data_IF_202585085754
#
_entry.id   IF_202585085754
#
_cell.length_a   1.000
_cell.length_b   1.000
_cell.length_c   1.000
_cell.angle_alpha   90.00
_cell.angle_beta   90.00
_cell.angle_gamma   90.00
#
_symmetry.space_group_name_H-M   'P 1'
#
loop_
_entity.id
_entity.type
_entity.pdbx_description
1 polymer ?
#
# COMPACT_ATOMS: atom_id res chain seq x y z
N UNK A 1 4.19 -32.68 -6.74
CA UNK A 1 4.51 -33.86 -7.17
C UNK A 1 3.91 -34.45 -7.94
N UNK A 2 2.96 -34.70 -7.89
CA UNK A 2 1.33 -35.69 -8.66
C UNK A 2 1.34 -35.35 -9.95
N UNK A 3 2.04 -33.80 -10.65
CA UNK A 3 2.00 -33.42 -11.83
C UNK A 3 3.40 -33.69 -12.66
N UNK A 4 4.52 -34.83 -12.32
CA UNK A 4 5.69 -35.15 -12.30
C UNK A 4 6.88 -33.93 -12.30
N UNK A 5 6.52 -32.61 -11.56
CA UNK A 5 7.25 -31.99 -11.13
C UNK A 5 8.03 -32.41 -9.79
N UNK A 6 9.41 -32.11 -9.72
CA UNK A 6 9.98 -32.88 -8.58
C UNK A 6 10.36 -31.41 -8.34
N UNK A 7 10.35 -31.28 -6.51
CA UNK A 7 10.43 -29.75 -6.04
C UNK A 7 11.91 -30.12 -5.58
N UNK A 8 12.53 -28.53 -5.25
CA UNK A 8 13.91 -28.57 -5.14
C UNK A 8 13.97 -27.93 -4.43
N UNK A 9 15.10 -27.65 -3.07
CA UNK A 9 15.65 -26.79 -2.47
C UNK A 9 16.35 -25.08 -2.87
N UNK A 10 15.68 -24.40 -2.91
CA UNK A 10 16.16 -23.03 -3.76
C UNK A 10 16.80 -22.86 -5.48
N UNK A 11 17.92 -22.36 -5.53
CA UNK A 11 18.00 -22.54 -7.39
C UNK A 11 18.15 -23.55 -7.31
N UNK A 12 17.49 -24.29 -8.54
CA UNK A 12 17.81 -25.99 -9.41
C UNK A 12 19.41 -25.76 -9.86
N UNK A 13 20.32 -26.51 -9.60
CA UNK A 13 21.39 -26.37 -10.26
C UNK A 13 21.49 -27.09 -11.45
N UNK A 14 23.23 -27.02 -12.18
CA UNK A 14 23.01 -27.30 -13.75
C UNK A 14 22.56 -28.47 -13.36
N UNK A 15 23.10 -30.07 -12.85
CA UNK A 15 23.22 -31.14 -12.87
C UNK A 15 21.40 -31.39 -12.63
N UNK A 16 20.93 -30.71 -11.72
CA UNK A 16 19.72 -31.22 -11.87
C UNK A 16 19.02 -30.62 -12.96
N UNK A 17 18.44 -29.56 -13.51
CA UNK A 17 18.26 -28.96 -14.70
C UNK A 17 18.84 -30.00 -15.52
N UNK A 18 19.33 -30.52 -15.95
CA UNK A 18 19.92 -31.75 -16.65
C UNK A 18 19.34 -33.09 -16.33
N UNK A 19 18.97 -33.34 -15.13
CA UNK A 19 18.59 -34.43 -14.81
C UNK A 19 16.92 -34.94 -14.73
N UNK A 20 16.40 -33.49 -14.14
CA UNK A 20 14.29 -33.26 -14.20
C UNK A 20 14.04 -32.57 -15.48
N UNK A 21 13.31 -33.21 -16.25
CA UNK A 21 12.58 -32.57 -17.04
C UNK A 21 11.21 -31.20 -16.43
N UNK A 22 10.76 -31.67 -14.94
CA UNK A 22 10.47 -30.68 -14.44
C UNK A 22 10.62 -30.28 -12.86
N UNK A 23 11.19 -29.36 -13.02
CA UNK A 23 11.47 -28.98 -11.37
C UNK A 23 10.68 -27.48 -11.34
N UNK A 24 10.62 -26.81 -9.97
CA UNK A 24 9.92 -26.35 -8.80
C UNK A 24 10.98 -26.17 -7.82
N UNK A 25 10.87 -24.88 -7.77
CA UNK A 25 11.32 -24.25 -6.30
C UNK A 25 10.73 -23.31 -5.66
N UNK A 26 10.60 -23.24 -4.30
CA UNK A 26 9.40 -22.20 -3.83
C UNK A 26 10.29 -21.89 -2.70
N UNK A 27 10.12 -20.37 -3.10
CA UNK A 27 11.27 -19.54 -1.70
C UNK A 27 9.79 -18.34 -1.40
N UNK A 28 9.66 -18.04 -0.33
CA UNK A 28 9.48 -16.84 0.20
C UNK A 28 10.06 -15.70 1.23
N UNK A 29 9.77 -15.15 1.48
CA UNK A 29 10.28 -13.99 2.50
C UNK A 29 8.87 -13.19 2.78
N UNK A 30 9.45 -13.27 4.13
CA UNK A 30 8.42 -11.61 4.65
C UNK A 30 9.46 -10.34 4.67
N UNK A 31 8.64 -9.59 3.73
CA UNK A 31 9.01 -8.41 3.60
C UNK A 31 9.18 -7.44 4.82
N UNK A 32 7.75 -7.33 5.22
CA UNK A 32 7.11 -6.74 6.65
C UNK A 32 5.68 -6.89 6.83
N UNK A 33 5.46 -6.39 7.99
CA UNK A 33 3.90 -7.06 8.25
C UNK A 33 2.90 -5.93 7.77
N UNK A 34 1.68 -6.28 7.93
CA UNK A 34 0.77 -5.31 7.68
C UNK A 34 0.50 -4.35 9.13
N UNK A 35 0.30 -3.01 8.99
CA UNK A 35 -0.24 -2.05 10.17
C UNK A 35 -1.75 -1.36 10.10
N UNK A 36 -2.10 -1.29 10.69
CA UNK A 36 -3.58 -0.69 11.21
C UNK A 36 -3.74 0.08 11.94
N UNK A 37 -4.03 1.25 11.49
CA UNK A 37 -4.62 2.75 12.52
C UNK A 37 -6.16 2.62 12.32
N UNK A 38 -6.78 2.49 14.44
CA UNK A 38 -8.23 2.63 14.35
C UNK A 38 -8.51 4.28 13.10
N UNK A 39 -10.14 3.87 13.04
CA UNK A 39 -10.99 5.10 12.07
C UNK A 39 -10.86 6.00 13.26
N UNK A 40 -11.45 5.71 14.18
CA UNK A 40 -11.93 6.98 15.34
C UNK A 40 -10.61 7.38 16.25
N UNK A 41 -9.39 6.87 15.67
CA UNK A 41 -8.01 7.48 16.59
C UNK A 41 -8.34 8.87 16.34
N UNK A 42 -7.14 9.37 17.03
CA UNK A 42 -7.57 11.09 17.14
C UNK A 42 -6.74 11.43 15.62
N UNK A 43 -5.32 10.93 15.00
CA UNK A 43 -5.17 10.91 13.56
C UNK A 43 -6.44 10.93 12.73
N UNK A 44 -7.14 9.86 12.44
CA UNK A 44 -8.20 9.92 11.96
C UNK A 44 -9.26 10.81 12.32
N UNK A 45 -9.85 11.62 13.09
CA UNK A 45 -10.26 12.78 13.46
C UNK A 45 -9.82 13.35 12.71
N UNK A 46 -8.43 14.02 13.13
CA UNK A 46 -7.85 15.18 12.58
C UNK A 46 -7.50 14.83 11.08
N UNK A 47 -7.31 14.54 10.58
CA UNK A 47 -7.57 13.69 8.68
C UNK A 47 -8.70 14.49 8.33
N UNK A 48 -9.97 13.73 8.88
CA UNK A 48 -11.39 13.84 8.54
C UNK A 48 -11.46 15.27 8.59
N UNK A 49 -11.10 16.01 9.52
CA UNK A 49 -11.58 17.58 9.60
C UNK A 49 -11.05 18.06 8.54
N UNK A 50 -9.62 17.71 8.18
CA UNK A 50 -8.24 18.61 7.04
C UNK A 50 -8.86 18.34 6.05
N UNK A 51 -9.85 16.91 5.65
CA UNK A 51 -10.48 16.88 4.08
C UNK A 51 -11.71 17.40 4.23
N UNK A 52 -12.53 17.21 5.40
CA UNK A 52 -14.13 18.23 5.24
C UNK A 52 -13.68 19.70 5.32
N UNK A 53 -13.38 20.23 5.88
CA UNK A 53 -12.46 22.07 5.66
C UNK A 53 -11.87 21.62 3.93
N UNK A 54 -11.07 21.24 3.41
CA UNK A 54 -11.02 21.65 1.95
C UNK A 54 -12.35 21.26 1.39
N UNK A 55 -12.73 20.25 0.77
CA UNK A 55 -13.57 20.28 0.30
C UNK A 55 -15.14 20.10 0.84
N UNK A 56 -15.51 20.32 1.76
CA UNK A 56 -16.59 20.65 2.11
C UNK A 56 -17.90 19.91 2.59
N UNK A 57 -17.01 18.19 2.32
CA UNK A 57 -17.95 16.97 2.56
C UNK A 57 -16.90 16.42 3.00
N UNK A 58 -18.06 15.16 4.09
CA UNK A 58 -16.77 14.16 4.59
C UNK A 58 -16.18 13.02 3.58
N UNK A 59 -14.95 12.96 3.74
CA UNK A 59 -13.90 11.92 3.18
C UNK A 59 -14.89 10.79 2.87
N UNK A 60 -14.35 9.94 1.51
CA UNK A 60 -14.86 8.54 1.98
C UNK A 60 -13.60 7.64 2.92
N UNK A 61 -13.93 7.02 3.45
CA UNK A 61 -13.09 5.97 4.46
C UNK A 61 -13.04 5.24 4.35
N UNK A 62 -11.62 3.84 4.00
CA UNK A 62 -11.70 3.11 3.33
C UNK A 62 -10.51 2.35 5.15
N UNK A 63 -11.30 1.15 5.53
CA UNK A 63 -10.96 0.97 6.80
C UNK A 63 -9.39 0.03 6.33
N UNK A 64 -9.25 -0.49 5.69
CA UNK A 64 -8.31 -1.13 5.19
C UNK A 64 -7.99 -1.39 3.47
N UNK A 65 -6.86 -1.54 3.09
CA UNK A 65 -6.55 -1.69 1.44
C UNK A 65 -5.61 -3.17 1.28
N UNK A 66 -5.71 -3.67 -0.25
CA UNK A 66 -5.07 -4.61 -0.33
C UNK A 66 -3.33 -4.41 -1.07
N UNK A 67 -3.21 -3.16 -1.00
CA UNK A 67 -1.37 -2.77 -1.66
C UNK A 67 -0.54 -3.21 -0.38
N UNK A 68 0.42 -2.80 -0.96
CA UNK A 68 1.39 -3.17 -0.02
C UNK A 68 2.50 -1.93 -0.07
N UNK A 69 2.62 -1.16 1.35
CA UNK A 69 3.12 0.23 1.09
C UNK A 69 4.74 -0.41 2.72
N UNK A 70 5.99 -0.24 1.93
CA UNK A 70 6.54 -0.37 3.07
C UNK A 70 7.03 -0.02 3.60
N UNK A 71 5.98 0.70 4.85
CA UNK A 71 6.72 1.74 5.92
C UNK A 71 5.95 1.27 7.43
N UNK A 72 5.39 -0.06 7.28
CA UNK A 72 5.21 -1.09 8.69
C UNK A 72 6.49 -0.66 9.72
N UNK A 73 7.58 -1.13 9.26
CA UNK A 73 8.83 -1.15 9.70
C UNK A 73 8.99 0.02 10.67
N UNK A 74 8.58 1.80 10.23
CA UNK A 74 8.65 2.83 10.62
C UNK A 74 8.03 2.95 11.59
N UNK A 75 6.39 2.28 11.01
CA UNK A 75 4.98 2.55 12.43
C UNK A 75 5.68 1.84 13.52
N UNK A 76 6.26 0.19 13.46
CA UNK A 76 6.02 -0.49 14.34
C UNK A 76 7.62 0.00 15.07
N UNK A 77 8.51 0.64 14.62
CA UNK A 77 9.79 0.94 15.49
C UNK A 77 9.89 2.41 15.82
N UNK A 78 8.97 3.08 15.44
CA UNK A 78 8.33 4.48 16.23
C UNK A 78 7.35 4.57 17.27
N UNK A 79 6.56 3.58 17.16
CA UNK A 79 5.33 3.80 17.65
C UNK A 79 4.30 4.66 17.31
N UNK A 80 4.37 5.34 16.33
CA UNK A 80 3.58 6.42 15.59
C UNK A 80 2.29 5.89 14.87
N UNK A 81 1.44 6.00 14.79
CA UNK A 81 0.00 5.55 13.92
C UNK A 81 0.32 6.87 12.32
N UNK A 82 -0.29 5.45 10.99
CA UNK A 82 -0.17 5.84 9.56
C UNK A 82 -1.48 5.86 9.30
N UNK A 83 -1.60 6.41 8.25
CA UNK A 83 -2.69 6.94 7.37
C UNK A 83 -2.36 6.61 6.21
N UNK A 84 -2.97 6.86 4.81
CA UNK A 84 -2.74 6.70 3.71
C UNK A 84 -4.03 7.48 2.75
N UNK A 85 -3.60 8.44 1.96
CA UNK A 85 -4.15 9.24 1.59
C UNK A 85 -4.16 9.73 -0.20
N UNK A 86 -4.87 8.58 -0.82
CA UNK A 86 -4.85 8.36 -2.33
C UNK A 86 -5.76 10.02 -2.99
N UNK A 87 -4.54 9.96 -4.05
CA UNK A 87 -4.59 11.35 -4.49
C UNK A 87 -4.22 10.90 -6.16
N UNK A 88 -4.70 9.78 -6.45
CA UNK A 88 -4.77 9.07 -8.21
C UNK A 88 -6.38 8.72 -8.33
N UNK A 89 -7.11 8.73 -9.27
CA UNK A 89 -8.06 8.49 -9.98
C UNK A 89 -8.14 6.24 -9.58
N UNK A 90 -9.21 5.90 -9.30
CA UNK A 90 -9.13 4.50 -9.25
C UNK A 90 -9.13 3.74 -10.30
N UNK A 91 -9.15 3.73 -11.78
CA UNK A 91 -9.12 3.75 -12.57
C UNK A 91 -7.48 4.17 -13.43
N UNK A 92 -6.57 4.64 -12.50
CA UNK A 92 -5.26 5.36 -12.82
C UNK A 92 -4.49 3.72 -13.39
N UNK A 93 -4.53 2.98 -13.35
CA UNK A 93 -3.77 1.50 -14.15
C UNK A 93 -2.34 1.54 -13.43
N UNK A 94 -2.22 2.11 -12.08
CA UNK A 94 -0.84 1.75 -11.75
C UNK A 94 -0.07 0.09 -11.88
N UNK A 95 0.81 0.52 -12.34
CA UNK A 95 2.00 -0.38 -12.29
C UNK A 95 1.33 -1.31 -13.50
N UNK A 96 0.70 -0.97 -14.78
CA UNK A 96 0.20 -1.67 -16.32
C UNK A 96 0.02 -0.34 -17.41
N UNK A 97 -0.10 -0.90 -18.42
CA UNK A 97 -0.43 0.16 -19.81
C UNK A 97 -1.44 0.91 -19.51
N UNK A 98 -0.91 2.48 -20.34
CA UNK A 98 -1.69 3.46 -19.68
C UNK A 98 -2.09 3.78 -18.54
N UNK A 99 -1.17 4.02 -17.68
CA UNK A 99 -1.14 4.77 -16.28
C UNK A 99 -1.28 6.18 -16.58
N UNK A 100 -2.21 6.81 -16.20
CA UNK A 100 -2.77 7.75 -16.32
C UNK A 100 -3.22 8.43 -14.92
N UNK A 101 -3.07 10.08 -15.04
CA UNK A 101 -3.93 10.50 -13.74
C UNK A 101 -4.58 11.84 -14.10
N UNK A 102 -5.92 12.22 -13.79
CA UNK A 102 -6.68 13.16 -14.19
C UNK A 102 -6.82 14.43 -13.60
N UNK A 103 -6.17 15.23 -14.20
CA UNK A 103 -5.93 16.61 -14.09
C UNK A 103 -6.48 17.41 -12.96
N UNK A 104 -8.15 16.84 -12.82
CA UNK A 104 -8.85 17.09 -11.70
C UNK A 104 -8.00 16.81 -10.50
N UNK A 105 -7.90 15.26 -10.51
CA UNK A 105 -7.24 14.77 -9.18
C UNK A 105 -5.71 15.00 -8.72
N UNK A 106 -5.05 15.23 -9.66
CA UNK A 106 -4.29 16.12 -9.76
C UNK A 106 -4.09 17.61 -8.62
N UNK A 107 -5.06 18.72 -9.23
CA UNK A 107 -5.44 19.82 -8.38
C UNK A 107 -5.88 19.36 -7.08
N UNK A 108 -6.71 18.34 -7.36
CA UNK A 108 -7.40 18.04 -5.65
C UNK A 108 -6.56 17.41 -4.70
N UNK A 109 -5.49 16.72 -5.31
CA UNK A 109 -3.97 15.71 -4.61
C UNK A 109 -3.23 16.92 -3.88
N UNK A 110 -3.13 18.33 -5.26
CA UNK A 110 -2.63 19.50 -4.42
C UNK A 110 -3.15 20.25 -2.64
N UNK A 111 -4.63 20.36 -3.13
CA UNK A 111 -5.47 20.83 -2.39
C UNK A 111 -5.30 20.07 -0.63
N UNK A 112 -5.58 18.62 -1.02
CA UNK A 112 -5.79 17.77 -0.25
C UNK A 112 -4.07 17.67 0.95
N UNK A 113 -3.13 17.89 -0.37
CA UNK A 113 -1.73 18.16 1.10
C UNK A 113 -1.63 19.33 1.21
N UNK A 114 -2.55 20.59 0.85
CA UNK A 114 -2.17 21.81 1.62
C UNK A 114 -3.16 22.14 2.77
N UNK A 115 -4.69 21.02 2.68
CA UNK A 115 -5.46 20.99 3.71
C UNK A 115 -4.63 20.26 4.70
N UNK A 116 -3.64 18.94 4.83
CA UNK A 116 -3.01 18.08 5.87
C UNK A 116 -2.40 19.06 5.92
N UNK A 117 -1.24 20.27 5.74
CA UNK A 117 -0.10 20.52 6.03
C UNK A 117 -0.56 21.88 6.73
N UNK A 118 -1.49 22.24 6.68
CA UNK A 118 -2.34 23.50 7.28
C UNK A 118 -3.16 23.07 8.49
N UNK A 119 -3.51 21.71 8.34
CA UNK A 119 -4.49 21.62 9.64
C UNK A 119 -3.55 22.06 10.68
N UNK A 120 -4.28 22.10 12.31
CA UNK A 120 -3.67 22.48 13.37
C UNK A 120 -3.75 21.17 14.02
N UNK A 121 -2.09 20.26 14.28
CA UNK A 121 -2.88 19.25 14.67
C UNK A 121 -3.16 19.16 16.72
N UNK A 122 -3.70 18.50 17.06
CA UNK A 122 -3.92 18.35 18.51
C UNK A 122 -2.47 18.53 19.04
N UNK A 123 -3.00 19.27 20.25
CA UNK A 123 -1.59 19.10 21.27
C UNK A 123 -1.85 18.42 22.83
#
# INVERSE_FOLDING_TARGET
EAQGYRLVDGEPSDLERMTFPKLAAFSSRIAYTAFRTPVDSELGRWLTAALERAFGEPPVIKPMSGGSIPISPFVTTLGLPAVTVPTVNPDNNQHSPNENLRLGNYQEGIQTFLAILTQPFPN
#
